data_IF_605382921330
#
_entry.id   IF_605382921330
#
_cell.length_a   1.000
_cell.length_b   1.000
_cell.length_c   1.000
_cell.angle_alpha   90.00
_cell.angle_beta   90.00
_cell.angle_gamma   90.00
#
_symmetry.space_group_name_H-M   'P 1'
#
loop_
_entity.id
_entity.type
_entity.pdbx_description
1 polymer ?
#
# COMPACT_ATOMS: atom_id res chain seq x y z
N UNK A 1 -2.00 -36.17 1.84
CA UNK A 1 -2.34 -34.78 0.80
C UNK A 1 -1.88 -33.70 1.87
N UNK A 2 -0.64 -32.98 1.57
CA UNK A 2 -0.86 -31.55 2.65
C UNK A 2 -1.50 -30.43 2.02
N UNK A 3 -2.30 -29.97 2.79
CA UNK A 3 -3.50 -28.79 2.61
C UNK A 3 -1.97 -28.17 3.38
N UNK A 4 -1.73 -26.70 2.65
CA UNK A 4 -0.70 -25.67 3.05
C UNK A 4 -1.87 -24.68 3.41
N UNK A 5 -2.12 -23.78 5.13
CA UNK A 5 -3.34 -23.46 5.18
C UNK A 5 -2.82 -21.68 5.25
N UNK A 6 -1.50 -21.60 5.51
CA UNK A 6 -0.67 -20.23 5.44
C UNK A 6 0.64 -20.70 4.86
N UNK A 7 0.64 -19.71 3.96
CA UNK A 7 2.25 -19.33 2.97
C UNK A 7 3.02 -18.04 3.28
N UNK A 8 4.11 -18.21 3.76
CA UNK A 8 4.94 -16.95 4.66
C UNK A 8 6.49 -16.77 3.67
N UNK A 9 6.07 -15.61 2.92
CA UNK A 9 6.93 -15.42 1.52
C UNK A 9 7.91 -13.95 1.89
N UNK A 10 9.15 -14.07 1.57
CA UNK A 10 9.92 -13.17 1.16
C UNK A 10 9.44 -12.98 -0.65
N UNK A 11 9.62 -11.25 -0.96
CA UNK A 11 9.26 -11.62 -2.30
C UNK A 11 10.18 -12.35 -3.52
N UNK A 12 11.04 -12.51 -2.88
CA UNK A 12 12.05 -13.67 -3.91
C UNK A 12 11.04 -15.04 -4.05
N UNK A 13 10.08 -15.74 -2.96
CA UNK A 13 9.09 -16.62 -3.50
C UNK A 13 7.73 -16.35 -3.35
N UNK A 14 7.66 -14.81 -3.90
CA UNK A 14 6.14 -14.48 -4.60
C UNK A 14 6.58 -14.32 -6.09
N UNK A 15 7.12 -14.42 -6.62
CA UNK A 15 7.65 -13.92 -8.10
C UNK A 15 7.09 -15.53 -8.56
N UNK A 16 6.48 -15.60 -9.59
CA UNK A 16 6.21 -16.72 -10.09
C UNK A 16 5.31 -17.75 -9.65
N UNK A 17 4.87 -17.50 -8.59
CA UNK A 17 3.64 -18.24 -7.82
C UNK A 17 2.38 -18.00 -7.90
N UNK A 18 1.65 -18.76 -8.64
CA UNK A 18 0.30 -18.60 -9.04
C UNK A 18 -0.64 -19.43 -7.72
N UNK A 19 -1.18 -19.31 -7.05
CA UNK A 19 -1.86 -20.07 -5.47
C UNK A 19 -3.39 -19.54 -6.36
N UNK A 20 -4.06 -20.12 -7.07
CA UNK A 20 -5.27 -19.97 -7.66
C UNK A 20 -6.55 -19.94 -6.53
N UNK A 21 -6.44 -20.19 -5.22
CA UNK A 21 -7.26 -20.25 -4.26
C UNK A 21 -6.46 -19.11 -2.76
N UNK A 22 -5.82 -19.06 -3.08
CA UNK A 22 -5.67 -17.48 -1.88
C UNK A 22 -6.93 -16.49 -1.73
N UNK A 23 -7.16 -17.06 -0.69
CA UNK A 23 -8.35 -16.30 0.04
C UNK A 23 -7.85 -14.74 0.22
N UNK A 24 -7.16 -14.70 0.83
CA UNK A 24 -5.87 -13.34 1.94
C UNK A 24 -4.99 -13.33 1.59
N UNK A 25 -4.42 -12.05 1.66
CA UNK A 25 -2.78 -11.42 1.19
C UNK A 25 -2.86 -10.52 2.20
N UNK A 26 -1.72 -10.77 3.15
CA UNK A 26 -1.52 -10.12 4.03
C UNK A 26 0.18 -9.48 3.81
N UNK A 27 0.31 -8.26 4.03
CA UNK A 27 1.21 -7.79 3.49
C UNK A 27 2.07 -6.72 4.86
N UNK A 28 3.32 -6.98 5.30
CA UNK A 28 4.35 -6.38 6.06
C UNK A 28 4.82 -5.48 5.25
N UNK A 29 4.61 -3.92 6.30
CA UNK A 29 5.78 -3.05 6.11
C UNK A 29 5.99 -3.32 4.48
N UNK A 30 4.45 -2.50 3.38
CA UNK A 30 4.79 -2.31 2.36
C UNK A 30 6.14 -1.29 1.72
N UNK A 31 6.79 -1.49 0.74
CA UNK A 31 7.99 -0.51 0.02
C UNK A 31 6.85 1.75 -0.01
N UNK A 32 6.46 0.57 -1.20
CA UNK A 32 5.76 1.75 -2.40
C UNK A 32 3.95 1.02 -2.41
N UNK A 33 2.86 2.13 -2.99
CA UNK A 33 1.64 1.89 -3.78
C UNK A 33 1.78 0.75 -4.60
N UNK A 34 2.86 0.30 -5.29
CA UNK A 34 3.36 -0.56 -6.40
C UNK A 34 3.06 -1.92 -5.81
N UNK A 35 4.06 -2.39 -4.77
CA UNK A 35 4.47 -3.61 -4.06
C UNK A 35 3.16 -3.96 -3.05
N UNK A 36 2.36 -2.67 -3.01
CA UNK A 36 0.37 -3.56 -2.29
C UNK A 36 -0.12 -3.93 -3.37
N UNK A 37 -0.52 -3.03 -4.23
CA UNK A 37 -1.29 -3.80 -5.61
C UNK A 37 -0.89 -4.55 -6.29
N UNK A 38 0.27 -4.72 -6.32
CA UNK A 38 0.70 -6.17 -6.85
C UNK A 38 0.67 -7.62 -5.47
N UNK A 39 0.94 -7.48 -5.11
CA UNK A 39 0.45 -8.34 -3.46
C UNK A 39 -1.39 -8.57 -3.64
N UNK A 40 -2.15 -7.35 -3.48
CA UNK A 40 -3.53 -7.55 -3.70
C UNK A 40 -4.10 -8.54 -5.04
N UNK A 41 -3.57 -8.57 -5.80
CA UNK A 41 -3.64 -8.71 -7.11
C UNK A 41 -3.93 -10.44 -7.08
N UNK A 42 -2.90 -10.96 -6.18
CA UNK A 42 -3.10 -12.55 -5.52
C UNK A 42 -3.98 -12.80 -5.20
N UNK A 43 -4.71 -12.55 -4.37
CA UNK A 43 -5.84 -12.55 -3.41
C UNK A 43 -7.03 -12.41 -4.34
N UNK A 44 -7.48 -13.78 -4.78
CA UNK A 44 -9.43 -13.67 -5.18
C UNK A 44 -8.67 -14.07 -6.70
N UNK A 45 -8.38 -13.98 -7.18
CA UNK A 45 -8.15 -14.54 -8.23
C UNK A 45 -8.77 -14.94 -9.59
N UNK A 46 -9.23 -16.19 -8.75
CA UNK A 46 -10.72 -17.23 -9.48
C UNK A 46 -12.02 -16.89 -8.77
N UNK A 47 -12.38 -15.80 -9.79
CA UNK A 47 -14.00 -15.65 -9.33
C UNK A 47 -14.85 -16.73 -8.65
N UNK A 48 -15.76 -17.27 -7.64
CA UNK A 48 -16.14 -18.64 -7.35
C UNK A 48 -15.64 -19.30 -6.57
N UNK A 49 -14.46 -19.35 -6.69
CA UNK A 49 -13.15 -20.33 -6.02
C UNK A 49 -13.03 -19.69 -4.33
N UNK A 50 -13.16 -18.54 -3.73
CA UNK A 50 -13.26 -17.88 -2.44
C UNK A 50 -14.29 -16.83 -2.59
N UNK A 51 -15.20 -17.35 -1.95
CA UNK A 51 -16.42 -17.50 -1.03
C UNK A 51 -16.82 -16.23 0.06
N UNK A 52 -17.59 -15.41 0.23
CA UNK A 52 -17.52 -14.59 1.58
C UNK A 52 -17.05 -14.65 2.64
N UNK A 53 -16.19 -13.88 3.61
CA UNK A 53 -15.91 -12.46 3.40
C UNK A 53 -14.84 -12.02 2.37
N UNK A 54 -14.01 -12.69 2.01
CA UNK A 54 -13.15 -12.86 1.31
C UNK A 54 -13.47 -12.59 0.16
N UNK A 55 -12.52 -11.92 -1.17
CA UNK A 55 -10.71 -12.05 -0.82
C UNK A 55 -10.63 -10.61 -0.21
N UNK A 56 -9.29 -11.14 0.86
CA UNK A 56 -8.85 -9.67 1.37
C UNK A 56 -7.38 -9.69 1.28
N UNK A 57 -6.72 -7.77 1.23
CA UNK A 57 -5.80 -7.91 1.48
C UNK A 57 -5.75 -6.91 2.74
N UNK A 58 -4.83 -7.48 3.52
CA UNK A 58 -4.27 -6.92 4.77
C UNK A 58 -3.06 -5.96 5.15
N UNK A 59 -3.27 -5.23 4.96
CA UNK A 59 -1.75 -4.19 5.36
C UNK A 59 -1.57 -3.94 6.19
N UNK A 60 -0.40 -4.27 7.10
CA UNK A 60 0.13 -3.87 8.38
C UNK A 60 1.20 -2.98 8.28
N UNK A 61 1.14 -1.79 9.12
CA UNK A 61 2.22 -0.68 8.81
C UNK A 61 2.81 -0.55 10.22
N UNK A 62 3.81 -0.21 10.75
CA UNK A 62 4.67 0.43 11.52
C UNK A 62 4.19 1.72 12.13
N UNK A 63 3.49 2.41 13.15
CA UNK A 63 3.88 3.89 13.87
C UNK A 63 4.96 4.46 13.30
N UNK A 64 6.06 4.06 13.01
CA UNK A 64 7.56 4.71 12.50
C UNK A 64 7.11 4.81 11.16
N UNK A 65 6.25 4.25 10.05
CA UNK A 65 5.76 4.61 8.70
C UNK A 65 5.00 5.41 8.86
N UNK A 66 3.85 5.52 9.65
CA UNK A 66 2.62 6.91 9.93
C UNK A 66 3.07 8.02 10.20
N UNK A 67 4.10 8.05 11.29
CA UNK A 67 5.07 9.40 11.83
C UNK A 67 5.49 9.79 10.35
N UNK A 68 6.23 8.69 9.48
CA UNK A 68 7.48 9.04 8.61
C UNK A 68 6.01 10.21 7.37
N UNK A 69 4.92 9.41 7.01
CA UNK A 69 3.85 9.36 6.09
C UNK A 69 3.49 11.03 6.37
N UNK A 70 3.23 11.40 8.13
CA UNK A 70 2.76 13.15 8.29
C UNK A 70 4.05 13.90 8.33
N UNK A 71 5.04 13.31 7.84
CA UNK A 71 6.27 14.46 7.97
C UNK A 71 6.29 15.10 6.63
N UNK A 72 6.15 14.09 5.71
CA UNK A 72 6.13 14.01 4.23
C UNK A 72 4.57 14.78 3.57
N UNK A 73 3.81 14.47 4.07
CA UNK A 73 2.56 15.10 3.79
C UNK A 73 2.70 16.86 4.11
N UNK A 74 3.16 17.04 5.52
CA UNK A 74 3.92 18.68 6.20
C UNK A 74 4.72 19.06 5.29
N UNK A 75 5.56 18.79 4.07
CA UNK A 75 6.25 18.59 3.42
C UNK A 75 5.79 19.86 2.06
N UNK A 76 4.65 19.15 1.79
CA UNK A 76 4.29 19.36 0.26
C UNK A 76 2.93 20.99 0.32
N UNK A 77 2.82 21.15 1.68
CA UNK A 77 2.02 22.32 2.25
C UNK A 77 2.44 23.28 2.38
N UNK A 78 4.16 23.19 2.21
CA UNK A 78 4.96 24.42 2.34
C UNK A 78 5.75 24.95 1.07
N UNK A 79 5.18 25.15 0.18
CA UNK A 79 5.42 26.10 -0.85
C UNK A 79 5.88 27.60 -0.52
N UNK A 80 6.24 28.03 0.64
CA UNK A 80 6.37 29.59 0.49
C UNK A 80 6.48 29.73 1.93
N UNK A 81 7.39 29.81 2.75
CA UNK A 81 7.87 30.84 3.87
C UNK A 81 9.22 30.23 4.04
N UNK A 82 10.28 31.15 3.86
CA UNK A 82 11.53 31.20 4.54
C UNK A 82 11.97 31.19 5.73
N UNK A 83 12.72 29.70 6.43
CA UNK A 83 12.93 29.29 7.94
C UNK A 83 13.65 28.36 7.61
N UNK A 84 14.64 27.99 7.25
CA UNK A 84 16.04 27.28 6.74
C UNK A 84 16.31 26.66 8.62
N UNK A 85 16.47 25.49 9.07
CA UNK A 85 17.48 24.40 9.19
C UNK A 85 16.90 23.10 9.93
N UNK A 86 16.04 22.79 9.95
CA UNK A 86 15.71 21.29 10.36
C UNK A 86 14.61 20.63 9.43
N UNK A 87 13.21 20.85 9.20
CA UNK A 87 12.57 20.49 8.16
C UNK A 87 13.10 19.75 6.97
N UNK A 88 13.51 20.69 5.97
CA UNK A 88 14.36 20.46 4.38
C UNK A 88 14.86 19.64 4.23
N UNK A 89 16.27 18.53 5.45
CA UNK A 89 16.58 17.75 5.52
C UNK A 89 15.85 16.11 6.43
N UNK A 90 14.31 16.01 6.58
CA UNK A 90 14.05 15.34 6.77
C UNK A 90 12.84 15.23 5.84
N UNK A 91 12.76 15.97 4.47
CA UNK A 91 12.05 15.80 2.79
C UNK A 91 13.32 15.59 2.39
N UNK A 92 14.63 15.34 2.13
CA UNK A 92 15.70 15.19 1.08
C UNK A 92 16.55 13.48 2.26
N UNK A 93 15.90 13.08 3.09
CA UNK A 93 17.01 12.19 3.44
C UNK A 93 16.91 10.80 2.58
N UNK A 94 17.45 10.30 1.39
CA UNK A 94 17.25 9.29 0.36
C UNK A 94 17.55 7.81 1.55
N UNK A 95 18.67 8.00 2.56
CA UNK A 95 19.67 7.28 2.74
C UNK A 95 18.99 6.80 3.76
N UNK A 96 17.81 6.95 4.88
CA UNK A 96 17.49 6.45 5.97
C UNK A 96 15.77 5.95 5.35
N UNK A 97 15.64 4.42 4.88
CA UNK A 97 14.47 3.88 4.55
C UNK A 97 13.23 4.88 4.25
N UNK A 98 13.08 4.52 2.58
CA UNK A 98 12.74 5.54 1.33
C UNK A 98 11.20 5.22 0.98
N UNK A 99 10.31 5.55 2.38
CA UNK A 99 8.76 5.62 2.16
C UNK A 99 9.20 7.05 0.93
N UNK A 100 7.92 6.90 -0.18
CA UNK A 100 7.96 7.77 -1.26
C UNK A 100 6.37 8.59 -0.73
N UNK A 101 6.30 9.06 -1.26
CA UNK A 101 5.53 10.60 -1.72
C UNK A 101 4.14 9.74 -1.23
N UNK A 102 3.79 9.39 -2.50
CA UNK A 102 2.76 8.20 -2.96
C UNK A 102 2.36 7.10 -2.17
N UNK A 103 3.09 7.05 -1.22
CA UNK A 103 2.94 6.04 0.06
C UNK A 103 2.65 6.55 1.26
N UNK A 104 3.16 8.12 1.12
CA UNK A 104 2.90 8.68 2.26
C UNK A 104 1.05 9.51 2.20
N UNK A 105 0.45 9.50 0.79
CA UNK A 105 -0.34 9.96 0.87
C UNK A 105 -1.25 8.74 0.88
N UNK A 106 -1.48 7.38 0.24
CA UNK A 106 -1.97 6.26 0.71
C UNK A 106 -2.18 5.73 2.27
N UNK A 107 -1.14 6.15 3.13
CA UNK A 107 -1.56 6.00 3.96
C UNK A 107 -1.90 6.85 5.10
N UNK A 108 -2.76 8.02 4.50
CA UNK A 108 -3.27 8.86 5.23
C UNK A 108 -4.46 9.37 4.94
N UNK A 109 -5.04 8.57 3.39
CA UNK A 109 -5.90 9.05 2.90
C UNK A 109 -6.93 8.34 3.88
N UNK A 110 -8.16 8.56 3.40
CA UNK A 110 -9.31 8.83 4.04
C UNK A 110 -10.07 7.38 3.51
N UNK A 111 -10.01 7.24 2.42
CA UNK A 111 -10.26 5.89 1.67
C UNK A 111 -9.48 5.40 0.59
N UNK A 112 -8.67 4.44 1.08
CA UNK A 112 -7.58 3.52 0.27
C UNK A 112 -8.07 3.55 -1.37
N UNK A 113 -9.10 3.57 -1.54
CA UNK A 113 -9.31 2.98 -3.34
C UNK A 113 -9.40 4.22 -3.87
N UNK A 114 -10.36 5.22 -3.25
CA UNK A 114 -10.42 6.87 -4.20
C UNK A 114 -8.23 7.01 -4.36
N UNK A 115 -7.84 6.95 -3.34
CA UNK A 115 -6.32 7.44 -3.51
C UNK A 115 -5.26 6.34 -4.63
N UNK A 116 -5.40 4.85 -4.94
CA UNK A 116 -5.37 4.30 -5.71
C UNK A 116 -5.94 5.25 -6.82
N UNK A 117 -7.39 5.33 -6.96
CA UNK A 117 -7.99 5.61 -8.56
C UNK A 117 -7.16 7.33 -8.59
N UNK A 118 -6.45 8.38 -8.16
CA UNK A 118 -5.97 9.34 -7.90
C UNK A 118 -4.21 9.17 -8.39
N UNK A 119 -3.67 8.09 -7.99
CA UNK A 119 -2.33 7.69 -8.26
C UNK A 119 -2.52 7.22 -9.40
N UNK A 120 -3.01 6.26 -9.79
CA UNK A 120 -3.17 5.39 -11.27
C UNK A 120 -3.94 6.08 -11.99
N UNK A 121 -4.40 7.61 -12.11
CA UNK A 121 -5.52 7.76 -13.34
C UNK A 121 -6.22 7.14 -13.95
N UNK A 122 -7.04 6.59 -12.37
CA UNK A 122 -8.19 5.36 -12.98
C UNK A 122 -9.33 6.65 -13.36
N UNK A 123 -10.40 6.03 -14.23
CA UNK A 123 -11.63 6.88 -15.00
C UNK A 123 -12.59 6.96 -13.69
N UNK A 124 -12.75 7.86 -13.15
CA UNK A 124 -13.94 8.74 -12.50
C UNK A 124 -15.36 7.73 -13.04
N UNK A 125 -15.58 7.61 -13.99
CA UNK A 125 -16.44 7.29 -14.32
C UNK A 125 -16.95 5.55 -13.64
N UNK A 126 -15.99 4.92 -13.35
CA UNK A 126 -16.08 2.98 -12.89
C UNK A 126 -16.63 3.11 -11.65
N UNK A 127 -17.73 2.25 -11.87
CA UNK A 127 -18.17 2.58 -10.02
C UNK A 127 -17.48 2.45 -8.63
N UNK A 128 -17.86 3.48 -8.22
CA UNK A 128 -16.91 4.15 -6.86
C UNK A 128 -17.30 2.59 -5.62
N UNK A 129 -15.67 2.03 -5.55
CA UNK A 129 -15.98 1.11 -4.70
C UNK A 129 -15.70 2.00 -3.00
N UNK A 130 -16.69 1.35 -2.43
CA UNK A 130 -16.65 1.85 -1.29
C UNK A 130 -15.99 1.47 0.06
N UNK A 131 -14.78 2.27 0.54
CA UNK A 131 -14.47 2.36 1.86
C UNK A 131 -15.64 2.26 3.04
N UNK A 132 -16.37 1.71 3.18
CA UNK A 132 -17.01 1.81 4.68
C UNK A 132 -16.20 0.96 5.53
#
# INVERSE_FOLDING_TARGET
MILIQVLITTDALKVGNDIPNAADVIILNPKDPNDIKQKEGRSGRRPGLVSNPGPWCIVYVTDAMLKRAKVLDGCNSQGGQKGRSKRENACMDDDQGTMTVEMAHLLLAPCYLDEFDIQYENPIEDPPCTCE
#
